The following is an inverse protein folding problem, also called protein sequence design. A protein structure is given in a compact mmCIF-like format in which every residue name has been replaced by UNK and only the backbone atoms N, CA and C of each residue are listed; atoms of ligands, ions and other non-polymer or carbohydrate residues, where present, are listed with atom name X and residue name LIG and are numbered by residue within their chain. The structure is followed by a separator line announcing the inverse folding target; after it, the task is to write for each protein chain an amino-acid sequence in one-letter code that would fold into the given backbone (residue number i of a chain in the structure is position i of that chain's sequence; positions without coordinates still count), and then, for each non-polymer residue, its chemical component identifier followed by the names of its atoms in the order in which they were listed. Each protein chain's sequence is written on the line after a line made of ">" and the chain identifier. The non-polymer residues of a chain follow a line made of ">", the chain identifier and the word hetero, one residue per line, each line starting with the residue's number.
data_IF_458569821167
#
_entry.id   IF_458569821167
#
_cell.length_a   1.000
_cell.length_b   1.000
_cell.length_c   1.000
_cell.angle_alpha   90.00
_cell.angle_beta   90.00
_cell.angle_gamma   90.00
#
_symmetry.space_group_name_H-M   'P 1'
#
loop_
_entity.id
_entity.type
_entity.pdbx_description
1 polymer ?
#
# COMPACT_ATOMS: atom_id res chain seq x y z
N UNK A 1 -6.05 20.77 -15.11
CA UNK A 1 -7.16 20.62 -13.97
C UNK A 1 -5.94 20.36 -12.91
N UNK A 2 -5.50 21.84 -11.89
CA UNK A 2 -4.76 21.11 -10.87
C UNK A 2 -5.43 21.15 -10.01
N UNK A 3 -5.61 19.64 -9.65
CA UNK A 3 -6.11 19.35 -7.92
C UNK A 3 -5.81 20.00 -7.04
N UNK A 4 -6.22 20.37 -5.80
CA UNK A 4 -6.14 21.08 -4.78
C UNK A 4 -5.26 20.56 -4.06
N UNK A 5 -4.41 20.20 -3.42
CA UNK A 5 -3.66 19.86 -2.54
C UNK A 5 -4.18 19.13 -1.11
N UNK A 6 -5.50 19.57 -0.95
CA UNK A 6 -6.23 19.37 0.07
C UNK A 6 -7.36 17.52 -0.53
N UNK A 7 -7.79 17.98 -1.75
CA UNK A 7 -8.05 16.62 -2.38
C UNK A 7 -7.24 15.81 -2.87
N UNK A 8 -6.05 15.48 -3.12
CA UNK A 8 -4.93 15.16 -3.09
C UNK A 8 -4.98 14.16 -1.57
N UNK A 9 -4.77 14.82 -0.24
CA UNK A 9 -5.05 13.76 0.86
C UNK A 9 -5.99 13.46 0.74
N UNK A 10 -7.17 13.62 0.85
CA UNK A 10 -8.13 12.79 1.01
C UNK A 10 -8.75 11.34 0.11
N UNK A 11 -7.72 11.58 -1.24
CA UNK A 11 -8.11 10.43 -2.26
C UNK A 11 -6.85 9.38 -1.55
N UNK A 12 -5.70 9.89 -1.11
CA UNK A 12 -4.79 9.17 -0.56
C UNK A 12 -4.98 8.12 0.90
N UNK A 13 -5.74 9.01 1.65
CA UNK A 13 -6.24 8.75 2.78
C UNK A 13 -7.48 7.36 2.48
N UNK A 14 -8.36 7.71 1.03
CA UNK A 14 -9.16 6.52 1.09
C UNK A 14 -8.65 5.49 -0.20
N UNK A 15 -8.02 5.80 -1.11
CA UNK A 15 -6.59 4.38 -1.78
C UNK A 15 -5.98 3.95 -0.82
N UNK A 16 -5.65 3.75 0.30
CA UNK A 16 -4.91 3.07 1.12
C UNK A 16 -6.02 1.93 1.63
N UNK A 17 -6.80 2.35 2.38
CA UNK A 17 -6.97 1.44 3.02
C UNK A 17 -7.89 0.37 2.16
N UNK A 18 -8.23 0.98 0.81
CA UNK A 18 -8.73 0.27 0.04
C UNK A 18 -8.09 -0.84 -0.51
N UNK A 19 -6.81 -0.20 -1.14
CA UNK A 19 -5.60 -1.00 -1.24
C UNK A 19 -5.22 -1.85 -0.46
N UNK A 20 -5.21 -1.62 0.95
CA UNK A 20 -5.02 -2.73 2.03
C UNK A 20 -5.96 -3.93 2.25
N UNK A 21 -7.33 -3.76 1.73
CA UNK A 21 -8.25 -5.04 2.05
C UNK A 21 -7.84 -5.68 0.96
N UNK A 22 -7.59 -5.45 -0.63
CA UNK A 22 -7.32 -5.71 -1.23
C UNK A 22 -6.53 -6.92 -1.13
N UNK A 23 -5.40 -5.98 -0.57
CA UNK A 23 -3.72 -6.99 -0.12
C UNK A 23 -4.10 -7.87 1.03
N UNK A 24 -4.49 -7.28 1.99
CA UNK A 24 -4.92 -8.74 2.97
C UNK A 24 -5.90 -9.98 2.18
N UNK A 25 -6.67 -9.45 0.90
CA UNK A 25 -7.66 -11.00 0.39
C UNK A 25 -6.68 -11.71 -0.26
N UNK A 26 -5.52 -10.92 -0.71
CA UNK A 26 -4.75 -11.80 -2.11
C UNK A 26 -3.70 -12.54 -1.03
N UNK A 27 -3.36 -12.14 -0.03
CA UNK A 27 -2.65 -12.84 0.83
C UNK A 27 -3.40 -13.79 1.70
N UNK A 28 -4.25 -13.76 2.23
CA UNK A 28 -5.13 -14.55 2.65
C UNK A 28 -5.68 -15.86 1.94
N UNK A 29 -6.04 -15.92 0.11
CA UNK A 29 -5.74 -16.56 -0.78
C UNK A 29 -4.96 -17.02 -1.09
N UNK A 30 -3.92 -16.70 -1.33
CA UNK A 30 -2.58 -17.18 -1.08
C UNK A 30 -1.91 -18.05 -0.13
N UNK A 31 -2.01 -17.56 1.02
CA UNK A 31 -1.87 -18.35 2.47
C UNK A 31 -2.80 -19.80 2.29
N UNK A 32 -4.07 -19.69 1.95
CA UNK A 32 -4.59 -21.10 1.60
C UNK A 32 -4.39 -21.84 0.71
N UNK A 33 -3.73 -21.40 0.01
CA UNK A 33 -3.07 -22.47 -1.53
C UNK A 33 -2.14 -22.86 -1.08
N UNK A 34 -1.23 -21.87 -0.47
CA UNK A 34 0.51 -22.64 -0.32
C UNK A 34 0.77 -23.27 0.72
N UNK A 35 0.14 -22.82 2.28
CA UNK A 35 0.40 -23.05 3.30
C UNK A 35 -0.23 -24.51 3.94
N UNK A 36 -0.53 -25.34 3.34
CA UNK A 36 -1.24 -26.33 3.91
C UNK A 36 -0.02 -27.75 4.32
N UNK A 37 0.89 -27.47 3.38
CA UNK A 37 1.76 -28.67 3.32
C UNK A 37 3.34 -27.90 3.54
N UNK A 38 3.11 -26.73 4.01
CA UNK A 38 4.77 -26.12 4.51
C UNK A 38 5.13 -25.81 5.91
N UNK A 39 6.22 -26.45 6.16
CA UNK A 39 6.86 -26.36 7.82
C UNK A 39 6.08 -24.87 8.48
N UNK A 40 6.24 -24.82 9.64
CA UNK A 40 6.21 -23.50 10.20
C UNK A 40 7.10 -22.42 9.79
N UNK A 41 7.86 -22.86 9.61
CA UNK A 41 9.29 -21.77 9.19
C UNK A 41 8.96 -20.95 8.00
N UNK A 42 8.29 -21.73 7.14
CA UNK A 42 8.09 -21.32 5.52
C UNK A 42 6.69 -20.29 5.94
N UNK A 43 6.08 -21.11 6.77
CA UNK A 43 4.79 -19.96 7.38
C UNK A 43 5.04 -18.86 7.94
N UNK A 44 5.68 -19.09 8.69
CA UNK A 44 6.37 -17.65 9.10
C UNK A 44 6.83 -16.43 8.22
N UNK A 45 7.83 -17.32 7.30
CA UNK A 45 8.59 -16.56 5.99
C UNK A 45 7.56 -15.53 5.41
N UNK A 46 6.63 -16.82 4.63
CA UNK A 46 5.27 -16.24 4.09
C UNK A 46 4.68 -14.63 4.41
N UNK A 47 4.54 -14.95 5.82
CA UNK A 47 3.95 -13.75 6.39
C UNK A 47 4.48 -12.34 6.77
N UNK A 48 5.87 -12.82 6.70
CA UNK A 48 7.28 -11.95 7.42
C UNK A 48 7.28 -10.78 5.82
N UNK A 49 7.28 -11.75 4.38
CA UNK A 49 7.46 -11.28 3.51
C UNK A 49 6.47 -10.54 2.88
N UNK A 50 5.18 -10.90 3.24
CA UNK A 50 4.27 -10.87 2.44
C UNK A 50 3.77 -9.17 3.48
N UNK A 51 3.95 -9.30 4.96
CA UNK A 51 3.88 -7.55 5.47
C UNK A 51 5.32 -6.89 5.03
N UNK A 52 6.01 -7.15 4.37
CA UNK A 52 6.84 -6.10 3.94
C UNK A 52 6.62 -5.49 2.35
N UNK A 53 5.72 -6.82 1.62
CA UNK A 53 5.75 -6.47 0.45
C UNK A 53 4.30 -5.28 0.28
N UNK A 54 3.48 -5.08 0.59
CA UNK A 54 2.98 -4.00 0.87
C UNK A 54 3.02 -2.67 1.46
N UNK A 55 4.55 -2.68 1.70
CA UNK A 55 4.78 -1.31 2.05
C UNK A 55 5.33 -0.62 0.56
N UNK A 56 5.62 -1.41 -0.82
CA UNK A 56 5.94 -1.10 -2.10
C UNK A 56 4.93 -0.37 -2.39
N UNK A 57 3.57 -0.83 -2.65
CA UNK A 57 2.48 0.07 -3.38
C UNK A 57 2.10 1.38 -2.54
N UNK A 58 2.72 1.37 -1.29
CA UNK A 58 1.83 2.29 -0.28
C UNK A 58 2.78 3.76 -0.14
N UNK A 59 4.15 3.56 -0.43
CA UNK A 59 4.96 4.70 -0.30
C UNK A 59 5.11 5.23 -1.79
N UNK A 60 4.98 4.83 -3.11
CA UNK A 60 4.62 6.05 -3.72
C UNK A 60 3.19 6.86 -3.70
N UNK A 61 2.32 6.26 -3.33
CA UNK A 61 0.48 6.69 -2.75
C UNK A 61 1.52 7.87 -1.83
N UNK A 62 1.85 7.66 -0.87
CA UNK A 62 2.16 8.72 0.09
C UNK A 62 3.33 9.80 -0.57
N UNK A 63 4.20 9.03 -1.22
CA UNK A 63 5.32 10.37 -1.58
C UNK A 63 4.76 11.51 -2.33
N UNK A 64 3.06 10.34 -3.31
CA UNK A 64 2.38 11.68 -4.48
C UNK A 64 1.54 12.18 -3.33
N UNK A 65 0.60 11.90 -2.51
CA UNK A 65 -0.05 12.68 -1.15
C UNK A 65 1.34 14.00 -0.49
N UNK A 66 2.31 13.66 0.11
CA UNK A 66 3.54 14.43 0.52
C UNK A 66 3.50 15.33 -0.50
N UNK A 67 3.69 15.25 -1.90
CA UNK A 67 4.55 16.04 -3.07
C UNK A 67 3.06 17.18 -2.83
N UNK A 68 4.45 18.09 -2.27
CA UNK A 68 3.81 19.46 -2.50
C UNK A 68 4.31 20.34 -3.76
N UNK A 69 2.72 20.87 -4.15
CA UNK A 69 3.33 21.35 -5.04
C UNK A 69 3.46 22.91 -5.07
N UNK A 70 4.71 22.77 -5.02
CA UNK A 70 6.01 24.23 -5.20
C UNK A 70 4.87 25.60 -6.03
N UNK A 71 4.54 26.16 -4.72
CA UNK A 71 3.84 27.41 -5.72
C UNK A 71 5.05 28.29 -5.22
N UNK A 72 6.19 28.39 -5.81
CA UNK A 72 7.46 29.05 -5.96
C UNK A 72 7.95 29.75 -7.44
N UNK A 73 6.62 29.43 -8.58
CA UNK A 73 6.89 29.92 -9.93
C UNK A 73 6.37 31.09 -9.88
N UNK A 74 5.82 31.64 -8.79
CA UNK A 74 5.03 33.37 -8.53
C UNK A 74 5.85 34.24 -7.93
N UNK A 75 7.33 34.38 -8.26
CA UNK A 75 8.19 35.42 -8.36
C UNK A 75 8.58 35.99 -9.10
#
# INVERSE_FOLDING_TARGET
>A
MFLNNRIKKLIGTIIIPIWLILFIGIIATLAEIILPNLNGFYVFLFYFIGGLIWIIPVLPIIAWMQKEINQNDQK
#
